data_IF_903951685792
#
_entry.id   IF_903951685792
#
_cell.length_a   1.000
_cell.length_b   1.000
_cell.length_c   1.000
_cell.angle_alpha   90.00
_cell.angle_beta   90.00
_cell.angle_gamma   90.00
#
_symmetry.space_group_name_H-M   'P 1'
#
loop_
_entity.id
_entity.type
_entity.pdbx_description
1 polymer ?
#
# COMPACT_ATOMS: atom_id res chain seq x y z
N UNK A 1 -8.11 15.94 -21.76
CA UNK A 1 -9.06 16.20 -20.56
C UNK A 1 -9.04 15.52 -19.13
N UNK A 2 -9.25 15.99 -18.00
CA UNK A 2 -8.09 16.06 -16.45
C UNK A 2 -9.92 15.93 -16.24
N UNK A 3 -10.28 14.55 -16.28
CA UNK A 3 -11.62 14.06 -14.57
C UNK A 3 -10.94 13.37 -13.98
N UNK A 4 -10.87 14.43 -12.91
CA UNK A 4 -10.33 13.65 -11.38
C UNK A 4 -11.52 12.62 -10.71
N UNK A 5 -10.93 11.69 -11.00
CA UNK A 5 -11.76 10.20 -10.27
C UNK A 5 -11.65 10.58 -8.77
N UNK A 6 -12.70 10.03 -8.02
CA UNK A 6 -12.13 9.84 -6.54
C UNK A 6 -12.33 8.58 -6.14
N UNK A 7 -10.86 7.99 -5.26
CA UNK A 7 -10.89 7.05 -4.78
C UNK A 7 -11.84 6.76 -3.97
N UNK A 8 -13.18 5.81 -3.77
CA UNK A 8 -13.96 5.51 -3.05
C UNK A 8 -13.16 4.90 -1.51
N UNK A 9 -13.63 5.06 -0.66
CA UNK A 9 -13.28 4.45 1.17
C UNK A 9 -13.25 2.87 0.81
N UNK A 10 -14.35 2.51 0.31
CA UNK A 10 -14.61 0.77 -0.05
C UNK A 10 -13.54 0.51 -0.17
N UNK A 11 -12.79 0.99 -1.56
CA UNK A 11 -11.69 0.43 -1.99
C UNK A 11 -10.63 0.17 -1.05
N UNK A 12 -9.97 1.11 -0.04
CA UNK A 12 -9.26 1.37 0.84
C UNK A 12 -8.82 0.55 2.18
N UNK A 13 -10.24 -1.17 2.53
CA UNK A 13 -10.34 -1.78 3.70
C UNK A 13 -9.61 -2.33 2.89
N UNK A 14 -9.61 -3.22 4.30
CA UNK A 14 -9.42 -4.71 4.46
C UNK A 14 -9.90 -5.71 3.55
N UNK A 15 -8.75 -6.96 2.92
CA UNK A 15 -9.17 -7.80 1.75
C UNK A 15 -10.71 -8.21 1.86
N UNK A 16 -11.23 -8.73 3.39
CA UNK A 16 -12.50 -9.12 3.66
C UNK A 16 -13.81 -8.30 3.65
N UNK A 17 -13.13 -7.01 3.91
CA UNK A 17 -14.36 -5.99 3.64
C UNK A 17 -14.16 -4.65 1.80
N UNK A 18 -13.28 -5.59 1.43
CA UNK A 18 -12.59 -4.19 0.03
C UNK A 18 -13.68 -4.70 -0.58
N UNK A 19 -14.20 -3.72 -1.77
CA UNK A 19 -14.58 -3.50 -2.79
C UNK A 19 -13.83 -3.22 -4.00
N UNK A 20 -13.76 -3.81 -4.71
CA UNK A 20 -13.06 -3.73 -6.31
C UNK A 20 -12.99 -2.31 -6.75
N UNK A 21 -11.81 -1.72 -7.03
CA UNK A 21 -11.72 -0.58 -7.63
C UNK A 21 -12.48 -0.72 -9.53
N UNK A 22 -13.15 0.33 -9.62
CA UNK A 22 -13.18 0.50 -11.20
C UNK A 22 -11.80 0.62 -11.74
N UNK A 23 -11.99 0.99 -13.20
CA UNK A 23 -11.00 1.11 -14.25
C UNK A 23 -10.32 2.50 -13.82
N UNK A 24 -11.07 3.33 -14.44
CA UNK A 24 -10.80 4.60 -13.53
C UNK A 24 -10.36 5.24 -13.04
N UNK A 25 -10.54 4.41 -11.17
CA UNK A 25 -10.47 4.37 -10.29
C UNK A 25 -8.30 4.15 -10.09
N UNK A 26 -8.25 2.71 -11.04
CA UNK A 26 -7.38 2.50 -11.56
C UNK A 26 -5.90 3.18 -11.50
N UNK A 27 -6.62 4.20 -12.47
CA UNK A 27 -6.08 5.15 -13.74
C UNK A 27 -5.42 6.29 -12.34
N UNK A 28 -6.51 6.48 -11.42
CA UNK A 28 -5.87 7.06 -10.70
C UNK A 28 -5.42 7.14 -9.37
N UNK A 29 -5.60 6.03 -9.49
CA UNK A 29 -4.32 5.88 -8.31
C UNK A 29 -3.14 6.13 -8.94
N UNK A 30 -3.09 5.37 -9.44
CA UNK A 30 -1.62 5.07 -10.84
C UNK A 30 -1.01 6.38 -10.72
N UNK A 31 -1.88 7.29 -11.15
CA UNK A 31 -1.71 9.06 -11.31
C UNK A 31 -0.74 9.44 -10.02
N UNK A 32 -1.71 9.38 -8.99
CA UNK A 32 -1.54 9.76 -7.07
C UNK A 32 -0.20 9.12 -7.23
N UNK A 33 0.18 8.38 -7.80
CA UNK A 33 1.96 7.19 -7.22
C UNK A 33 2.72 8.17 -8.16
N UNK A 34 2.18 8.83 -8.78
CA UNK A 34 3.05 9.38 -10.11
C UNK A 34 4.04 8.44 -10.73
N UNK A 35 3.73 7.45 -10.80
CA UNK A 35 4.49 5.87 -11.68
C UNK A 35 3.60 6.34 -12.70
N UNK A 36 4.42 5.68 -13.64
CA UNK A 36 4.09 5.22 -15.07
C UNK A 36 3.93 3.38 -15.25
N UNK A 37 3.41 2.93 -16.47
CA UNK A 37 3.14 1.62 -15.93
C UNK A 37 4.18 0.50 -15.97
N UNK A 38 5.15 0.66 -16.50
CA UNK A 38 6.49 0.48 -16.22
C UNK A 38 7.02 0.05 -15.00
N UNK A 39 6.76 1.38 -13.81
CA UNK A 39 7.31 1.67 -13.04
C UNK A 39 6.27 0.39 -11.99
N UNK A 40 4.85 0.60 -12.21
CA UNK A 40 3.92 -0.27 -11.40
C UNK A 40 4.22 -1.52 -11.81
N UNK A 41 4.55 -1.90 -12.83
CA UNK A 41 4.83 -3.16 -12.85
C UNK A 41 6.11 -3.81 -12.24
N UNK A 42 6.80 -3.12 -12.18
CA UNK A 42 7.99 -3.27 -11.58
C UNK A 42 7.93 -3.39 -9.95
N UNK A 43 7.67 -2.48 -9.23
CA UNK A 43 6.63 -2.78 -7.96
C UNK A 43 6.17 -3.62 -7.59
N UNK A 44 5.23 -4.35 -8.70
CA UNK A 44 4.13 -5.55 -8.18
C UNK A 44 4.90 -6.76 -8.72
N UNK A 45 6.46 -6.94 -9.22
CA UNK A 45 6.92 -7.85 -9.59
C UNK A 45 6.37 -8.77 -10.94
N UNK A 46 5.58 -7.91 -11.68
CA UNK A 46 5.15 -8.03 -12.83
C UNK A 46 5.70 -8.52 -13.81
N UNK A 47 6.98 -8.05 -14.19
CA UNK A 47 7.73 -8.05 -15.09
C UNK A 47 9.28 -9.25 -14.49
N UNK A 48 9.34 -10.59 -15.38
CA UNK A 48 10.32 -10.75 -15.36
C UNK A 48 11.69 -9.78 -15.16
N UNK A 49 12.99 -9.57 -14.57
CA UNK A 49 14.22 -9.08 -14.81
C UNK A 49 14.78 -9.51 -15.89
N UNK A 50 14.24 -9.93 -16.65
CA UNK A 50 14.93 -10.47 -18.31
C UNK A 50 14.38 -9.33 -19.40
N UNK A 51 15.07 -8.02 -20.08
CA UNK A 51 15.13 -7.19 -20.84
C UNK A 51 14.61 -7.26 -21.94
N UNK A 52 13.15 -7.50 -21.77
CA UNK A 52 11.90 -7.41 -22.74
C UNK A 52 10.68 -6.90 -21.64
N UNK A 53 10.95 -5.28 -21.45
CA UNK A 53 9.81 -4.36 -20.80
C UNK A 53 8.68 -4.16 -21.55
N UNK A 54 8.01 -5.19 -21.95
CA UNK A 54 6.84 -5.32 -22.43
C UNK A 54 5.43 -6.03 -21.92
N UNK A 55 6.01 -6.84 -20.79
CA UNK A 55 4.64 -7.71 -20.83
C UNK A 55 3.79 -7.44 -19.51
N UNK A 56 4.99 -7.18 -17.93
CA UNK A 56 4.46 -6.57 -16.99
C UNK A 56 3.26 -5.54 -16.88
N UNK A 57 4.01 -4.64 -18.28
CA UNK A 57 2.70 -3.31 -18.97
C UNK A 57 1.60 -3.63 -19.20
N UNK A 58 1.53 -4.78 -20.14
CA UNK A 58 0.27 -5.38 -20.51
C UNK A 58 -0.67 -5.62 -19.02
N UNK A 59 -0.22 -6.32 -18.68
CA UNK A 59 -1.33 -6.61 -17.07
C UNK A 59 -1.65 -5.02 -16.87
N UNK A 60 -1.15 -4.41 -16.17
CA UNK A 60 -1.02 -3.14 -16.15
C UNK A 60 -2.28 -2.27 -17.08
N UNK A 61 -1.71 -2.10 -17.87
CA UNK A 61 -2.60 -2.13 -19.46
C UNK A 61 -4.29 -2.40 -19.26
N UNK A 62 -4.25 -4.10 -19.33
CA UNK A 62 -5.61 -4.32 -19.00
C UNK A 62 -6.14 -4.27 -17.64
N UNK A 63 -6.20 -3.77 -16.35
CA UNK A 63 -6.26 -3.60 -15.06
C UNK A 63 -7.01 -2.14 -15.53
N UNK A 64 -6.09 -0.99 -16.49
CA UNK A 64 -6.47 -0.13 -16.76
C UNK A 64 -7.90 0.35 -17.78
N UNK A 65 -7.77 -0.84 -18.87
CA UNK A 65 -9.18 -1.17 -19.60
C UNK A 65 -10.02 -1.81 -19.01
N UNK A 66 -10.31 -2.28 -17.62
CA UNK A 66 -10.96 -3.39 -16.93
C UNK A 66 -11.35 -4.64 -17.88
N UNK A 67 -10.52 -4.90 -18.73
CA UNK A 67 -10.35 -6.01 -19.09
C UNK A 67 -9.77 -7.47 -18.12
N UNK A 68 -9.31 -7.01 -17.01
CA UNK A 68 -8.87 -7.77 -16.02
C UNK A 68 -9.04 -7.36 -14.43
N UNK A 69 -9.55 -7.64 -13.68
CA UNK A 69 -9.73 -6.89 -12.20
C UNK A 69 -7.95 -7.27 -11.67
N UNK A 70 -7.79 -6.20 -10.85
CA UNK A 70 -6.61 -5.76 -10.44
C UNK A 70 -6.73 -6.79 -9.17
N UNK A 71 -6.13 -7.62 -8.64
CA UNK A 71 -5.50 -8.25 -7.56
C UNK A 71 -5.92 -7.62 -6.26
N UNK A 72 -5.96 -7.83 -4.82
CA UNK A 72 -5.85 -7.58 -4.12
C UNK A 72 -4.47 -6.62 -3.22
N UNK A 73 -3.82 -7.29 -3.42
CA UNK A 73 -2.57 -6.99 -3.17
C UNK A 73 -1.55 -6.32 -3.82
N UNK A 74 -1.73 -6.31 -5.37
CA UNK A 74 -1.15 -5.04 -6.12
C UNK A 74 -2.26 -3.41 -6.01
N UNK A 75 -3.02 -3.85 -5.72
CA UNK A 75 -4.78 -2.56 -5.32
C UNK A 75 -3.48 -2.26 -4.11
N UNK A 76 -3.50 -3.21 -2.72
CA UNK A 76 -3.04 -2.44 -1.48
C UNK A 76 -1.57 -2.03 -1.57
N UNK A 77 -0.34 -2.29 -2.44
CA UNK A 77 0.68 -1.72 -2.53
C UNK A 77 0.47 -0.40 -3.24
N UNK A 78 -0.15 0.08 -3.95
CA UNK A 78 -0.42 0.48 -4.96
C UNK A 78 -1.01 2.39 -4.14
N UNK A 79 -1.75 1.30 -2.85
CA UNK A 79 -2.83 2.56 -2.21
C UNK A 79 -1.57 2.77 -1.31
N UNK A 80 -0.75 2.24 -0.60
CA UNK A 80 0.47 2.38 0.33
C UNK A 80 1.36 3.47 -0.62
N UNK A 81 1.76 3.42 -1.45
CA UNK A 81 2.54 4.10 -2.54
C UNK A 81 2.00 5.63 -2.85
N UNK A 82 0.35 5.58 -3.31
CA UNK A 82 -0.01 6.52 -3.34
C UNK A 82 -0.40 7.70 -2.09
N UNK A 83 -0.03 6.98 -0.59
CA UNK A 83 0.01 7.92 0.85
C UNK A 83 -1.20 7.65 1.84
N UNK A 84 -2.33 6.34 0.80
CA UNK A 84 -3.51 5.96 1.79
C UNK A 84 -2.76 5.42 2.70
N UNK A 85 -1.69 4.87 3.00
CA UNK A 85 -1.20 4.07 4.12
C UNK A 85 -1.45 2.38 3.96
N UNK A 86 -1.38 1.25 5.02
CA UNK A 86 -1.58 0.05 4.96
C UNK A 86 -3.02 0.05 4.96
N UNK A 87 -3.82 -0.54 3.89
CA UNK A 87 -5.13 -0.90 4.11
C UNK A 87 -5.32 -2.05 3.91
N UNK A 88 -4.57 -3.08 4.81
CA UNK A 88 -4.52 -4.58 5.21
C UNK A 88 -4.25 -4.44 6.98
N UNK A 89 -4.06 -3.62 7.72
CA UNK A 89 -3.94 -3.74 8.99
C UNK A 89 -5.23 -3.06 9.22
N UNK A 90 -6.02 -3.77 10.37
CA UNK A 90 -7.27 -3.91 10.77
C UNK A 90 -6.77 -2.38 12.11
N UNK A 91 -7.46 -1.37 11.72
CA UNK A 91 -6.92 0.01 12.64
C UNK A 91 -7.14 -0.51 14.39
N UNK A 92 -7.87 -1.74 14.28
CA UNK A 92 -7.91 -1.87 15.81
C UNK A 92 -6.77 -2.49 16.93
N UNK A 93 -6.04 -0.94 16.74
CA UNK A 93 -4.33 -0.62 17.14
C UNK A 93 -4.35 0.36 17.81
N UNK A 94 -5.25 1.10 18.79
CA UNK A 94 -4.77 1.90 19.35
C UNK A 94 -4.59 1.10 20.64
N UNK A 95 -3.65 1.84 21.20
CA UNK A 95 -2.93 1.23 22.26
C UNK A 95 -2.54 -0.43 22.97
N UNK A 96 -1.00 -0.46 22.13
CA UNK A 96 -0.35 -1.30 22.75
C UNK A 96 1.25 -1.24 23.00
N UNK A 97 1.47 -0.43 23.75
CA UNK A 97 3.04 -1.08 24.28
C UNK A 97 4.55 -0.29 23.64
N UNK A 98 4.58 1.05 24.19
CA UNK A 98 5.71 1.41 24.17
C UNK A 98 5.88 1.09 25.24
N UNK A 99 7.33 0.16 26.18
CA UNK A 99 7.33 -0.30 27.28
C UNK A 99 8.10 0.97 27.83
N UNK A 100 7.24 1.78 28.72
CA UNK A 100 7.83 2.46 30.06
C UNK A 100 9.22 1.93 30.84
N UNK A 101 10.07 1.94 30.31
CA UNK A 101 11.34 1.47 31.13
C UNK A 101 11.17 1.92 31.58
N UNK A 102 10.51 1.47 33.24
CA UNK A 102 10.75 1.40 34.78
C UNK A 102 12.13 1.82 35.14
N UNK A 103 12.16 2.88 35.92
CA UNK A 103 13.40 3.36 36.15
C UNK A 103 14.17 2.47 37.04
N UNK A 104 15.21 2.01 36.80
CA UNK A 104 16.28 1.42 37.70
C UNK A 104 16.45 2.24 38.87
N UNK A 105 15.73 1.99 40.13
CA UNK A 105 16.01 2.40 41.63
C UNK A 105 17.00 1.41 41.41
N UNK A 106 18.54 0.85 41.10
CA UNK A 106 19.49 1.17 42.24
C UNK A 106 20.13 1.58 43.41
N UNK A 107 19.92 1.50 44.30
CA UNK A 107 19.84 2.32 45.97
C UNK A 107 21.38 2.50 46.49
N UNK A 108 21.00 3.04 47.49
CA UNK A 108 22.45 3.62 48.01
C UNK A 108 23.47 2.75 48.27
N UNK A 109 24.76 2.71 47.74
CA UNK A 109 26.23 1.79 48.38
C UNK A 109 26.28 2.90 49.86
N UNK A 110 25.92 2.32 50.89
CA UNK A 110 26.72 2.97 52.07
C UNK A 110 28.08 1.71 51.91
N UNK A 111 29.40 2.83 52.52
CA UNK A 111 30.19 2.61 52.81
C UNK A 111 30.63 3.89 53.98
N UNK A 112 30.14 3.24 54.80
CA UNK A 112 30.65 4.09 56.43
C UNK A 112 31.94 3.95 56.61
N UNK A 113 32.35 5.01 57.12
CA UNK A 113 34.05 5.41 57.10
C UNK A 113 35.21 4.21 58.00
#
# INVERSE_FOLDING_TARGET
MNNRVTIRPETLRPARKWEKPTPDEIRELIRLTGMNSEDVAAILGLAPPSKKSGRGSRTVRRWKSGDVQIPYAAWALLAHQAGFGTIWVDCDEDERHIPKMRGSHSGPHLISP
#
